data_IF_623896146589
#
_entry.id   IF_623896146589
#
_cell.length_a   1.000
_cell.length_b   1.000
_cell.length_c   1.000
_cell.angle_alpha   90.00
_cell.angle_beta   90.00
_cell.angle_gamma   90.00
#
_symmetry.space_group_name_H-M   'P 1'
#
loop_
_entity.id
_entity.type
_entity.pdbx_description
1 polymer ?
#
# COMPACT_ATOMS: atom_id res chain seq x y z
N UNK A 1 66.89 -44.38 -18.19
CA UNK A 1 66.27 -43.25 -17.11
C UNK A 1 65.35 -42.02 -17.88
N UNK A 2 64.05 -42.50 -17.53
CA UNK A 2 62.68 -41.87 -17.65
C UNK A 2 62.09 -41.23 -16.77
N UNK A 3 61.96 -39.99 -16.35
CA UNK A 3 61.15 -38.88 -16.12
C UNK A 3 59.63 -39.42 -15.75
N UNK A 4 58.77 -39.40 -14.98
CA UNK A 4 57.33 -39.13 -15.24
C UNK A 4 57.27 -37.74 -14.81
N UNK A 5 56.60 -36.92 -15.32
CA UNK A 5 56.30 -35.73 -15.18
C UNK A 5 54.54 -35.96 -14.49
N UNK A 6 54.00 -35.95 -13.48
CA UNK A 6 52.94 -35.84 -13.05
C UNK A 6 52.17 -34.67 -13.28
N UNK A 7 51.34 -34.39 -13.97
CA UNK A 7 50.40 -33.55 -13.90
C UNK A 7 49.50 -33.50 -13.18
N UNK A 8 49.38 -32.01 -11.96
CA UNK A 8 49.15 -32.03 -11.10
C UNK A 8 47.64 -31.00 -11.61
N UNK A 9 46.07 -31.37 -11.84
CA UNK A 9 45.13 -30.92 -12.28
C UNK A 9 44.39 -30.13 -11.26
N UNK A 10 44.74 -28.87 -10.88
CA UNK A 10 44.14 -28.39 -9.73
C UNK A 10 42.87 -27.90 -10.41
N UNK A 11 41.69 -28.73 -10.06
CA UNK A 11 40.04 -28.41 -10.20
C UNK A 11 40.00 -27.23 -9.38
N UNK A 12 39.36 -25.79 -9.86
CA UNK A 12 38.72 -25.02 -9.45
C UNK A 12 37.56 -25.05 -9.03
N UNK A 13 36.91 -25.54 -7.92
CA UNK A 13 35.34 -25.45 -8.03
C UNK A 13 34.93 -23.44 -7.58
N UNK A 14 34.42 -23.37 -8.65
CA UNK A 14 33.31 -21.82 -8.34
C UNK A 14 32.45 -22.12 -7.70
N UNK A 15 32.50 -22.18 -6.47
CA UNK A 15 31.20 -21.99 -5.93
C UNK A 15 30.44 -20.88 -6.50
N UNK A 16 29.05 -20.72 -7.42
CA UNK A 16 28.13 -19.52 -7.57
C UNK A 16 27.66 -19.76 -6.33
N UNK A 17 27.49 -19.02 -5.53
CA UNK A 17 26.40 -18.45 -4.73
C UNK A 17 24.88 -17.87 -5.40
N UNK A 18 24.00 -17.90 -5.35
CA UNK A 18 23.38 -17.57 -5.67
C UNK A 18 22.32 -16.28 -5.19
N UNK A 19 22.71 -15.06 -5.48
CA UNK A 19 22.46 -13.45 -5.15
C UNK A 19 20.77 -13.99 -4.73
N UNK A 20 20.23 -14.38 -3.84
CA UNK A 20 19.43 -14.04 -3.68
C UNK A 20 18.61 -12.32 -3.81
N UNK A 21 18.32 -11.64 -5.46
CA UNK A 21 17.58 -10.69 -5.64
C UNK A 21 16.28 -10.33 -4.80
N UNK A 22 16.40 -9.90 -3.65
CA UNK A 22 15.21 -9.48 -3.19
C UNK A 22 14.69 -8.58 -3.80
N UNK A 23 13.69 -8.59 -4.47
CA UNK A 23 12.97 -7.30 -5.40
C UNK A 23 12.39 -6.42 -4.82
N UNK A 24 12.81 -5.25 -4.96
CA UNK A 24 12.37 -3.85 -3.94
C UNK A 24 11.14 -3.81 -4.67
N UNK A 25 10.58 -4.66 -5.20
CA UNK A 25 8.74 -4.47 -4.99
C UNK A 25 8.41 -4.73 -4.55
N UNK A 26 8.56 -5.98 -3.54
CA UNK A 26 8.13 -7.03 -2.66
C UNK A 26 7.46 -6.20 -1.57
N UNK A 27 8.36 -5.17 -1.12
CA UNK A 27 7.99 -4.28 0.13
C UNK A 27 6.61 -3.25 0.02
N UNK A 28 6.28 -3.24 -1.13
CA UNK A 28 4.82 -2.33 -1.04
C UNK A 28 3.60 -2.86 -1.36
N UNK A 29 3.35 -4.31 -1.08
CA UNK A 29 2.46 -5.34 -0.88
C UNK A 29 2.03 -5.15 0.30
N UNK A 30 0.51 -5.47 0.47
CA UNK A 30 0.39 -5.82 2.36
C UNK A 30 0.75 -7.21 2.28
N UNK A 31 0.18 -8.11 1.38
CA UNK A 31 0.47 -9.72 1.54
C UNK A 31 1.48 -10.28 1.45
N UNK A 32 2.00 -10.79 2.28
CA UNK A 32 3.49 -11.09 2.43
C UNK A 32 4.31 -10.13 2.96
N UNK A 33 4.10 -8.95 3.15
CA UNK A 33 5.02 -8.12 3.70
C UNK A 33 5.13 -8.71 5.18
N UNK A 34 6.54 -8.71 5.82
CA UNK A 34 6.65 -9.04 7.26
C UNK A 34 6.36 -8.23 8.36
N UNK A 35 5.92 -7.06 8.20
CA UNK A 35 5.37 -6.15 8.70
C UNK A 35 3.93 -6.31 9.24
N UNK A 36 3.17 -6.67 8.30
CA UNK A 36 1.93 -7.41 9.03
C UNK A 36 1.60 -7.78 10.27
N UNK A 37 1.05 -7.71 10.92
CA UNK A 37 1.10 -8.47 12.38
C UNK A 37 -0.34 -9.01 12.83
N UNK A 38 -1.20 -8.78 12.05
CA UNK A 38 -2.34 -9.75 11.88
C UNK A 38 -3.22 -9.84 10.59
N UNK A 39 -4.46 -10.58 10.78
CA UNK A 39 -5.31 -11.04 9.57
C UNK A 39 -5.48 -9.60 8.97
N UNK A 40 -5.78 -9.52 7.56
CA UNK A 40 -6.18 -8.62 6.64
C UNK A 40 -7.78 -8.46 7.05
N UNK A 41 -8.30 -7.35 7.12
CA UNK A 41 -10.07 -7.46 7.39
C UNK A 41 -10.65 -5.90 6.90
N UNK A 42 -11.66 -6.06 6.22
CA UNK A 42 -12.47 -5.34 5.26
C UNK A 42 -13.07 -4.37 6.24
N UNK A 43 -13.31 -3.10 5.60
CA UNK A 43 -13.60 -2.20 6.05
C UNK A 43 -14.69 -1.44 4.94
N UNK A 44 -15.79 -1.09 5.08
CA UNK A 44 -16.10 0.55 4.46
C UNK A 44 -15.85 1.56 5.08
N UNK A 45 -15.34 2.62 4.85
CA UNK A 45 -14.76 3.78 5.26
C UNK A 45 -14.33 4.97 4.04
N UNK A 46 -13.96 6.26 4.84
CA UNK A 46 -14.02 7.24 4.07
C UNK A 46 -12.26 7.80 4.27
N UNK A 47 -12.05 7.28 2.96
CA UNK A 47 -10.57 8.14 2.99
C UNK A 47 -10.46 9.14 2.89
N UNK A 48 -9.36 9.82 3.10
CA UNK A 48 -8.92 11.37 3.33
C UNK A 48 -7.45 11.67 3.52
N UNK A 49 -7.08 12.86 3.53
CA UNK A 49 -5.46 13.29 3.57
C UNK A 49 -5.76 14.64 4.72
N UNK A 50 -4.77 14.12 5.56
CA UNK A 50 -5.03 15.31 7.13
C UNK A 50 -3.63 16.04 7.20
N UNK A 51 -3.45 16.83 8.01
CA UNK A 51 -2.09 17.10 9.10
C UNK A 51 -1.43 15.95 9.80
N UNK A 52 -0.20 15.76 9.56
CA UNK A 52 0.42 14.65 10.60
C UNK A 52 0.93 12.96 9.92
N UNK A 53 1.48 12.56 10.38
CA UNK A 53 2.52 11.12 9.97
C UNK A 53 0.99 10.25 10.64
N UNK A 54 0.43 9.33 10.28
CA UNK A 54 0.80 9.16 8.49
C UNK A 54 -0.60 10.26 7.65
N UNK A 55 -0.40 10.86 6.43
CA UNK A 55 -1.37 11.85 6.22
C UNK A 55 -2.73 11.48 5.98
N UNK A 56 -2.35 10.69 5.05
CA UNK A 56 -3.43 9.39 4.56
C UNK A 56 -4.25 8.24 5.50
N UNK A 57 -5.83 8.74 5.82
CA UNK A 57 -6.59 8.17 7.06
C UNK A 57 -8.00 7.49 6.41
N UNK A 58 -8.06 6.52 6.85
CA UNK A 58 -9.25 5.86 6.71
C UNK A 58 -10.13 5.71 7.64
N UNK A 59 -11.17 6.33 7.84
CA UNK A 59 -12.73 6.33 9.07
C UNK A 59 -13.42 5.13 8.65
N UNK A 60 -13.52 4.19 9.20
CA UNK A 60 -14.86 3.45 9.42
C UNK A 60 -15.97 3.65 9.43
N UNK A 61 -16.88 3.41 8.86
CA UNK A 61 -18.12 4.41 9.15
C UNK A 61 -18.37 3.34 10.04
N UNK A 62 -19.56 4.34 11.35
CA UNK A 62 -20.37 4.20 11.63
C UNK A 62 -19.03 3.54 13.17
N UNK A 63 -17.63 3.89 13.32
CA UNK A 63 -17.05 3.45 13.99
C UNK A 63 -16.17 4.89 15.05
N UNK A 64 -15.42 4.22 16.00
CA UNK A 64 -14.93 6.02 16.51
C UNK A 64 -13.37 5.61 16.58
N UNK A 65 -12.50 4.48 15.22
CA UNK A 65 -11.56 3.71 14.67
C UNK A 65 -11.03 5.17 13.79
N UNK A 66 -9.94 4.92 13.81
CA UNK A 66 -8.71 5.67 12.86
C UNK A 66 -8.06 4.87 12.41
N UNK A 67 -7.83 4.53 10.99
CA UNK A 67 -6.71 3.99 10.58
C UNK A 67 -5.67 5.16 9.90
N UNK A 68 -4.75 4.82 10.18
CA UNK A 68 -3.19 5.55 8.82
C UNK A 68 -2.87 4.52 7.89
N UNK A 69 -2.85 5.24 6.58
CA UNK A 69 -2.62 4.10 5.65
C UNK A 69 -0.95 4.38 5.27
N UNK A 70 -0.07 3.46 5.54
CA UNK A 70 1.11 2.80 5.31
C UNK A 70 1.44 1.90 4.42
N UNK A 71 2.28 2.21 3.64
CA UNK A 71 3.05 3.77 2.99
C UNK A 71 2.06 4.21 2.02
N UNK A 72 2.84 5.66 1.85
CA UNK A 72 1.47 6.31 1.17
C UNK A 72 1.26 5.70 0.10
N UNK A 73 -0.04 6.25 -0.30
CA UNK A 73 -0.94 5.36 -1.64
C UNK A 73 -0.16 5.55 -2.76
N UNK A 74 0.41 6.87 -2.72
CA UNK A 74 1.51 7.08 -3.69
C UNK A 74 2.33 6.69 -3.79
N UNK A 75 2.74 5.68 -2.97
CA UNK A 75 3.82 4.76 -3.19
C UNK A 75 4.10 3.59 -2.75
N UNK A 76 2.35 3.19 -3.38
CA UNK A 76 2.27 1.94 -2.88
C UNK A 76 2.23 0.86 -4.29
N UNK A 77 2.35 -0.48 -3.98
CA UNK A 77 2.83 -1.19 -5.39
C UNK A 77 1.28 -1.41 -5.71
N UNK A 78 0.41 -1.06 -5.46
CA UNK A 78 -1.08 -1.66 -5.43
C UNK A 78 -1.57 -0.34 -6.78
N UNK A 79 -1.53 -0.47 -8.00
CA UNK A 79 -2.08 0.62 -8.95
C UNK A 79 -3.44 0.98 -8.86
N UNK A 80 -4.32 0.69 -8.10
CA UNK A 80 -5.64 1.20 -7.69
C UNK A 80 -5.46 2.10 -6.46
N UNK A 81 -4.82 1.88 -5.78
CA UNK A 81 -4.26 2.54 -4.18
C UNK A 81 -3.54 3.94 -4.96
N UNK A 82 -2.99 3.24 -5.78
CA UNK A 82 -1.68 4.67 -6.37
C UNK A 82 -2.49 5.56 -6.94
N UNK A 83 -3.65 5.49 -7.88
CA UNK A 83 -4.78 5.97 -8.43
C UNK A 83 -5.53 7.03 -7.98
N UNK A 84 -6.13 6.17 -6.89
CA UNK A 84 -7.59 6.46 -5.88
C UNK A 84 -6.29 8.05 -4.91
N UNK A 85 -5.20 7.60 -4.82
CA UNK A 85 -4.00 8.59 -4.28
C UNK A 85 -4.00 9.82 -4.40
N UNK A 86 -3.57 9.22 -5.93
CA UNK A 86 -3.15 10.78 -6.96
C UNK A 86 -4.67 11.58 -7.41
N UNK A 87 -6.16 11.06 -6.94
CA UNK A 87 -6.61 11.25 -7.37
C UNK A 87 -7.50 12.23 -6.05
N UNK A 88 -7.16 11.96 -5.20
CA UNK A 88 -7.25 12.83 -3.67
C UNK A 88 -5.89 14.03 -3.83
N UNK A 89 -5.25 13.88 -4.56
CA UNK A 89 -4.28 15.06 -4.58
C UNK A 89 -4.87 16.63 -5.07
N UNK A 90 -6.27 15.60 -5.62
CA UNK A 90 -6.83 17.04 -6.89
C UNK A 90 -7.38 17.94 -5.72
N UNK A 91 -7.29 19.31 -5.86
CA UNK A 91 -7.92 20.30 -4.47
C UNK A 91 -9.12 20.37 -4.93
N UNK A 92 -9.96 19.82 -5.98
CA UNK A 92 -11.23 19.27 -5.74
C UNK A 92 -11.94 18.36 -5.18
N UNK A 93 -11.19 17.77 -5.36
CA UNK A 93 -11.30 16.21 -4.09
C UNK A 93 -11.39 15.92 -2.73
N UNK A 94 -12.47 16.38 -1.83
CA UNK A 94 -11.99 16.45 -0.86
C UNK A 94 -11.54 14.84 0.10
N UNK A 95 -12.92 13.68 -0.24
CA UNK A 95 -12.47 12.67 0.18
C UNK A 95 -13.03 11.50 -0.57
N UNK A 96 -13.06 10.36 -0.49
CA UNK A 96 -13.54 9.30 -1.15
C UNK A 96 -14.01 8.08 0.32
N UNK A 97 -15.28 7.59 -0.63
CA UNK A 97 -15.78 6.35 0.36
C UNK A 97 -15.22 5.24 -0.69
N UNK A 98 -14.82 3.95 0.16
CA UNK A 98 -15.24 2.47 -0.67
C UNK A 98 -15.00 1.85 0.34
N UNK A 99 -14.96 0.32 -0.27
CA UNK A 99 -14.52 -0.93 0.28
C UNK A 99 -13.39 -1.32 0.53
N UNK A 100 -12.79 -1.37 1.52
CA UNK A 100 -10.86 -1.31 1.67
C UNK A 100 -10.79 -2.84 2.10
N UNK A 101 -9.93 -3.40 1.60
CA UNK A 101 -9.27 -4.78 2.12
C UNK A 101 -7.95 -4.12 2.99
N UNK A 102 -7.92 -4.16 3.96
CA UNK A 102 -6.80 -3.53 4.62
C UNK A 102 -5.75 -4.73 5.81
N UNK A 103 -4.37 -4.58 5.77
CA UNK A 103 -3.79 -4.98 6.37
C UNK A 103 -3.21 -4.87 7.70
N UNK A 104 -3.21 -4.81 9.35
CA UNK A 104 -2.48 -4.40 9.96
C UNK A 104 -1.04 -4.27 10.08
N UNK A 105 -0.66 -3.57 10.50
CA UNK A 105 1.14 -2.96 10.95
C UNK A 105 1.20 -2.68 12.05
N UNK A 106 0.30 -2.41 12.91
CA UNK A 106 0.35 -2.95 14.36
C UNK A 106 -0.51 -3.02 15.21
N UNK A 107 -0.65 -3.62 16.52
CA UNK A 107 -1.63 -4.15 17.33
C UNK A 107 -2.39 -2.59 17.24
N UNK A 108 -4.12 -3.12 17.21
CA UNK A 108 -4.99 -1.93 17.81
C UNK A 108 -4.81 -1.74 19.36
N UNK A 109 -5.05 -0.37 19.46
CA UNK A 109 -5.33 0.25 20.51
C UNK A 109 -6.15 0.84 20.86
N UNK A 110 -6.92 1.17 21.41
CA UNK A 110 -8.78 1.75 21.75
C UNK A 110 -7.92 3.37 21.87
N UNK A 111 -8.53 4.08 21.18
CA UNK A 111 -8.60 5.49 21.06
C UNK A 111 -7.13 6.09 20.44
N UNK A 112 -6.12 5.15 19.34
CA UNK A 112 -5.26 5.46 18.88
C UNK A 112 -5.45 5.24 17.85
N UNK A 113 -4.60 6.18 16.67
CA UNK A 113 -4.58 5.62 15.08
C UNK A 113 -3.65 4.58 15.41
N UNK A 114 -4.14 3.28 13.88
CA UNK A 114 -3.33 2.00 13.88
C UNK A 114 -3.22 1.91 12.78
N UNK A 115 -1.82 1.91 12.37
CA UNK A 115 -1.19 1.84 11.42
C UNK A 115 -1.56 1.04 10.36
N UNK A 116 -2.02 0.70 8.82
CA UNK A 116 -2.71 -0.54 7.83
C UNK A 116 -1.86 -0.18 6.58
N UNK A 117 -1.69 -1.59 5.94
CA UNK A 117 -1.46 -0.81 4.80
C UNK A 117 -2.65 -1.54 3.69
N UNK A 118 -3.00 -1.31 2.45
CA UNK A 118 -3.96 -1.09 2.06
C UNK A 118 -4.10 -2.22 0.81
N UNK A 119 -4.38 -3.67 0.86
CA UNK A 119 -3.91 -4.05 -0.02
C UNK A 119 -5.14 -4.18 -1.39
N UNK A 120 -6.24 -4.03 -0.99
CA UNK A 120 -7.40 -3.49 -2.22
C UNK A 120 -8.16 -2.80 -2.10
N UNK A 121 -8.87 -1.73 -2.96
CA UNK A 121 -10.18 -1.28 -2.62
C UNK A 121 -11.26 -1.45 -3.71
N UNK A 122 -12.79 -1.69 -3.08
CA UNK A 122 -13.58 -2.06 -4.02
C UNK A 122 -14.67 -0.66 -4.00
N UNK A 123 -15.78 -0.63 -5.41
CA UNK A 123 -16.44 0.19 -5.10
C UNK A 123 -16.24 1.98 -4.30
N UNK A 124 -15.59 2.43 -4.80
CA UNK A 124 -15.00 3.87 -4.78
C UNK A 124 -16.01 4.81 -5.53
N UNK A 125 -16.31 5.93 -4.51
CA UNK A 125 -16.86 6.49 -4.82
C UNK A 125 -16.29 8.40 -4.64
N UNK A 126 -15.95 9.20 -4.77
CA UNK A 126 -14.98 10.35 -4.47
C UNK A 126 -16.52 11.58 -4.60
N UNK A 127 -16.61 12.40 -3.68
CA UNK A 127 -16.83 13.40 -3.56
C UNK A 127 -15.69 14.58 -3.83
N UNK A 128 -16.72 15.50 -5.26
CA UNK A 128 -15.94 16.45 -5.75
C UNK A 128 -16.23 17.67 -5.97
N UNK A 129 -15.91 18.64 -5.43
CA UNK A 129 -16.60 20.02 -5.16
C UNK A 129 -15.82 21.18 -5.81
N UNK A 130 -17.08 22.28 -6.32
CA UNK A 130 -15.94 23.56 -6.94
C UNK A 130 -15.22 24.10 -5.89
N UNK A 131 -14.54 24.81 -6.51
CA UNK A 131 -13.57 25.85 -5.49
C UNK A 131 -14.03 26.78 -4.43
N UNK A 132 -15.25 26.99 -4.59
CA UNK A 132 -16.55 28.22 -3.63
C UNK A 132 -16.93 26.96 -2.48
N UNK A 133 -16.83 25.51 -2.74
CA UNK A 133 -17.07 24.66 -1.72
C UNK A 133 -18.94 24.63 -1.70
N UNK A 134 -19.78 25.26 -2.77
CA UNK A 134 -20.99 25.51 -2.56
C UNK A 134 -22.02 24.28 -3.40
N UNK A 135 -21.10 23.59 -4.38
CA UNK A 135 -21.73 22.73 -5.24
C UNK A 135 -20.62 21.60 -5.07
N UNK A 136 -21.39 20.55 -4.54
CA UNK A 136 -20.29 19.23 -4.46
C UNK A 136 -21.00 18.24 -5.05
N UNK A 137 -20.78 17.24 -6.34
CA UNK A 137 -21.46 16.07 -6.35
C UNK A 137 -20.54 15.40 -5.92
N UNK A 138 -21.34 13.57 -6.11
CA UNK A 138 -20.65 12.30 -5.94
C UNK A 138 -20.21 11.65 -7.31
N UNK A 139 -18.76 11.20 -7.67
CA UNK A 139 -18.41 10.64 -8.65
C UNK A 139 -18.42 9.49 -8.16
N UNK A 140 -19.00 8.46 -8.87
CA UNK A 140 -18.40 6.59 -8.80
C UNK A 140 -16.94 6.37 -9.64
N UNK A 141 -16.06 5.85 -9.24
CA UNK A 141 -14.76 5.55 -9.87
C UNK A 141 -15.33 4.89 -11.72
N UNK A 142 -16.06 4.03 -12.08
CA UNK A 142 -15.85 3.71 -13.14
C UNK A 142 -16.54 4.87 -13.87
N UNK A 143 -16.91 5.83 -13.51
CA UNK A 143 -17.45 7.01 -14.70
C UNK A 143 -16.24 7.80 -15.07
N UNK A 144 -15.08 7.68 -14.27
CA UNK A 144 -14.43 8.59 -14.39
C UNK A 144 -13.39 8.36 -15.58
N UNK A 145 -13.26 6.87 -16.10
CA UNK A 145 -12.50 6.32 -16.92
C UNK A 145 -13.01 6.08 -18.31
N UNK A 146 -13.93 7.20 -18.77
CA UNK A 146 -14.87 6.71 -19.50
C UNK A 146 -14.28 8.77 -20.18
#
# INVERSE_FOLDING_TARGET
MQMRIWKVILATFLVACPLAQTSAGDLKQCRGNPTVVGPCFAVHGRIGRYFGNPEWRIWPVGTQRLLGVVPDPVESGNTEVVALGRKLQDDRVYVAFADFQVCPLEKEVLGSLQDVCIERIQKISVRVCEPDAKNCHVERWHDVER
#
